data_IF_395131735560
#
_entry.id   IF_395131735560
#
_cell.length_a   1.000
_cell.length_b   1.000
_cell.length_c   1.000
_cell.angle_alpha   90.00
_cell.angle_beta   90.00
_cell.angle_gamma   90.00
#
_symmetry.space_group_name_H-M   'P 1'
#
loop_
_entity.id
_entity.type
_entity.pdbx_description
1 polymer ?
#
# COMPACT_ATOMS: atom_id res chain seq x y z
N UNK A 1 13.19 -9.47 2.57
CA UNK A 1 13.64 -8.38 1.30
C UNK A 1 14.85 -7.84 1.70
N UNK A 2 15.89 -7.64 2.51
CA UNK A 2 16.96 -6.88 2.23
C UNK A 2 18.37 -7.41 1.79
N UNK A 3 18.24 -8.43 1.07
CA UNK A 3 19.01 -8.98 0.43
C UNK A 3 18.55 -10.58 -0.82
N UNK A 4 17.48 -9.94 -1.42
CA UNK A 4 16.67 -10.51 -2.73
C UNK A 4 16.70 -9.57 -3.69
N UNK A 5 17.47 -9.65 -4.86
CA UNK A 5 17.46 -8.61 -5.64
C UNK A 5 16.29 -8.49 -6.68
N UNK A 6 15.71 -9.72 -6.67
CA UNK A 6 14.18 -9.80 -7.23
C UNK A 6 13.55 -9.57 -6.43
N UNK A 7 13.15 -9.74 -5.19
CA UNK A 7 12.22 -8.93 -4.62
C UNK A 7 11.98 -7.48 -4.47
N UNK A 8 13.28 -7.23 -4.45
CA UNK A 8 13.62 -5.29 -4.75
C UNK A 8 13.02 -4.88 -6.14
N UNK A 9 13.15 -5.28 -7.25
CA UNK A 9 12.53 -5.17 -8.40
C UNK A 9 11.23 -5.91 -8.42
N UNK A 10 10.83 -6.18 -8.12
CA UNK A 10 9.24 -6.59 -8.02
C UNK A 10 8.33 -5.65 -7.57
N UNK A 11 8.93 -5.32 -6.19
CA UNK A 11 8.05 -4.67 -4.90
C UNK A 11 8.59 -2.72 -6.37
N UNK A 12 9.77 -2.36 -6.56
CA UNK A 12 9.67 -1.18 -7.73
C UNK A 12 8.61 -1.44 -8.42
N UNK A 13 8.55 -2.06 -9.55
CA UNK A 13 7.60 -2.17 -10.65
C UNK A 13 6.00 -2.39 -10.43
N UNK A 14 5.67 -3.36 -9.05
CA UNK A 14 4.33 -3.12 -8.44
C UNK A 14 4.35 -1.87 -8.34
N UNK A 15 5.12 -0.73 -7.43
CA UNK A 15 4.99 0.77 -7.55
C UNK A 15 4.80 1.31 -8.64
N UNK A 16 5.59 1.08 -9.44
CA UNK A 16 5.72 2.18 -10.72
C UNK A 16 4.04 1.63 -11.94
N UNK A 17 3.47 0.51 -11.69
CA UNK A 17 2.78 0.17 -12.74
C UNK A 17 1.31 0.05 -11.63
N UNK A 18 1.36 0.89 -10.62
CA UNK A 18 0.23 0.85 -9.78
C UNK A 18 -1.29 1.25 -10.10
N UNK A 19 -1.17 2.42 -11.27
CA UNK A 19 -2.06 2.71 -12.35
C UNK A 19 -2.91 1.70 -12.91
N UNK A 20 -2.05 0.76 -13.52
CA UNK A 20 -2.58 -0.06 -14.23
C UNK A 20 -3.60 -0.96 -13.74
N UNK A 21 -3.24 -1.67 -12.26
CA UNK A 21 -4.42 -1.81 -11.53
C UNK A 21 -5.55 -1.17 -10.80
N UNK A 22 -5.71 0.37 -11.28
CA UNK A 22 -6.03 0.95 -10.73
C UNK A 22 -6.34 1.63 -9.66
N UNK A 23 -4.94 1.74 -8.84
CA UNK A 23 -4.48 2.07 -7.93
C UNK A 23 -3.55 3.27 -8.00
N UNK A 24 -4.33 4.16 -7.19
CA UNK A 24 -3.28 5.46 -6.95
C UNK A 24 -2.29 5.27 -5.90
N UNK A 25 -1.19 5.48 -5.53
CA UNK A 25 -0.21 6.00 -4.87
C UNK A 25 0.05 7.22 -4.35
N UNK A 26 -0.44 7.43 -2.83
CA UNK A 26 -0.20 9.05 -2.33
C UNK A 26 1.19 8.91 -1.97
N UNK A 27 1.47 8.04 -1.03
CA UNK A 27 3.14 7.71 -0.38
C UNK A 27 3.33 6.28 -0.08
N UNK A 28 4.56 6.43 -0.44
CA UNK A 28 5.25 4.92 0.17
C UNK A 28 6.38 5.70 1.63
N UNK A 29 6.30 4.58 2.58
CA UNK A 29 7.58 5.14 3.99
C UNK A 29 8.08 3.74 4.07
N UNK A 30 9.38 3.89 4.52
CA UNK A 30 10.12 2.66 5.22
C UNK A 30 10.33 2.95 6.42
N UNK A 31 10.50 1.70 7.32
CA UNK A 31 11.52 2.09 8.75
C UNK A 31 12.45 1.01 8.25
N UNK A 32 13.37 1.26 7.59
CA UNK A 32 15.27 0.66 7.37
C UNK A 32 15.42 -0.39 8.32
N UNK A 33 15.91 -0.04 9.99
CA UNK A 33 15.99 -1.06 11.10
C UNK A 33 14.66 -1.82 11.00
N UNK A 34 13.11 -1.15 11.01
CA UNK A 34 12.12 -2.65 11.42
C UNK A 34 11.97 -3.36 10.37
N UNK A 35 12.36 -3.30 9.14
CA UNK A 35 12.34 -3.51 7.44
C UNK A 35 10.93 -3.84 7.50
N UNK A 36 10.39 -2.48 7.97
CA UNK A 36 8.80 -2.37 7.32
C UNK A 36 8.71 -1.10 6.40
N UNK A 37 7.77 -1.43 5.37
CA UNK A 37 7.24 -0.85 4.62
C UNK A 37 5.71 -0.26 4.61
N UNK A 38 5.12 1.37 4.59
CA UNK A 38 4.01 2.15 4.82
C UNK A 38 3.69 2.26 3.31
N UNK A 39 2.72 1.91 2.92
CA UNK A 39 2.21 2.43 1.78
C UNK A 39 0.45 3.19 1.97
N UNK A 40 0.24 4.44 1.36
CA UNK A 40 -1.04 5.24 1.65
C UNK A 40 -1.87 5.21 -0.10
N UNK A 41 -2.45 4.01 -0.46
CA UNK A 41 -3.39 4.13 -1.39
C UNK A 41 -4.48 4.51 -1.29
N UNK A 42 -5.18 4.69 -2.92
CA UNK A 42 -6.79 5.14 -3.28
C UNK A 42 -6.75 3.99 -3.79
N UNK A 43 -8.03 3.52 -4.38
CA UNK A 43 -8.66 2.52 -5.20
C UNK A 43 -10.19 2.58 -4.66
N UNK A 44 -11.29 1.83 -5.64
CA UNK A 44 -12.15 2.29 -6.02
C UNK A 44 -12.99 0.44 -5.41
N UNK A 45 -11.85 -0.59 -5.58
CA UNK A 45 -12.64 -1.73 -5.21
C UNK A 45 -11.22 -2.49 -4.34
N UNK A 46 -11.67 -3.59 -3.40
CA UNK A 46 -10.46 -4.73 -3.12
C UNK A 46 -9.91 -5.33 -4.05
N UNK A 47 -10.78 -5.88 -5.44
CA UNK A 47 -9.98 -6.54 -5.88
C UNK A 47 -8.78 -6.06 -7.16
N UNK A 48 -9.00 -4.35 -6.75
CA UNK A 48 -8.01 -3.44 -7.33
C UNK A 48 -7.06 -3.80 -6.46
N UNK A 49 -7.08 -3.86 -5.07
CA UNK A 49 -6.32 -3.29 -4.31
C UNK A 49 -5.42 -5.46 -4.38
N UNK A 50 -6.13 -5.98 -4.20
CA UNK A 50 -5.32 -7.50 -4.45
C UNK A 50 -4.37 -7.75 -5.64
N UNK A 51 -5.10 -7.29 -6.79
CA UNK A 51 -4.00 -7.40 -8.02
C UNK A 51 -3.12 -6.37 -8.10
N UNK A 52 -3.17 -5.28 -7.33
CA UNK A 52 -2.21 -4.37 -7.79
C UNK A 52 -0.95 -4.87 -6.18
N UNK A 53 -1.32 -5.85 -5.17
CA UNK A 53 -0.08 -6.70 -4.31
C UNK A 53 -0.04 -7.40 -5.00
N UNK A 54 -0.28 -8.40 -5.81
CA UNK A 54 -0.23 -10.27 -6.71
C UNK A 54 1.17 -10.28 -6.57
N UNK A 55 1.86 -9.46 -6.92
CA UNK A 55 3.35 -9.85 -7.83
C UNK A 55 4.30 -9.40 -5.96
N UNK A 56 3.60 -9.28 -5.15
CA UNK A 56 4.83 -8.72 -3.72
C UNK A 56 4.18 -9.52 -2.65
N UNK A 57 2.73 -9.79 -2.68
CA UNK A 57 1.80 -10.60 -1.94
C UNK A 57 2.36 -11.73 -0.78
N UNK A 58 3.48 -12.21 -1.63
CA UNK A 58 4.38 -13.01 -0.91
C UNK A 58 5.61 -12.93 -0.02
N UNK A 59 5.86 -11.91 -0.34
CA UNK A 59 7.04 -10.94 0.20
C UNK A 59 7.29 -11.00 1.47
N UNK A 60 6.14 -11.06 2.36
CA UNK A 60 6.31 -10.80 3.91
C UNK A 60 4.48 -10.71 4.65
N UNK A 61 4.37 -10.38 5.39
CA UNK A 61 3.10 -10.76 6.21
C UNK A 61 2.19 -9.10 5.57
N UNK A 62 1.37 -8.44 5.69
CA UNK A 62 0.87 -7.56 5.36
C UNK A 62 -0.56 -7.02 6.04
N UNK A 63 -0.87 -5.94 6.64
CA UNK A 63 -2.07 -5.77 7.17
C UNK A 63 -2.75 -4.43 6.23
N UNK A 64 -3.26 -4.72 6.02
CA UNK A 64 -4.41 -3.94 4.94
C UNK A 64 -5.55 -2.90 6.02
N UNK A 65 -5.79 -1.53 5.68
CA UNK A 65 -6.33 -1.21 6.69
C UNK A 65 -7.22 0.16 6.28
N UNK A 66 -8.50 0.25 6.13
CA UNK A 66 -8.78 1.97 5.44
C UNK A 66 -8.71 2.79 6.51
N UNK A 67 -8.53 3.86 5.38
CA UNK A 67 -8.17 4.78 6.58
C UNK A 67 -8.92 6.08 5.71
N UNK A 68 -9.45 7.31 6.63
CA UNK A 68 -10.08 8.39 6.24
C UNK A 68 -9.04 9.78 5.80
N UNK A 69 -9.22 10.81 5.17
CA UNK A 69 -8.56 11.87 5.34
C UNK A 69 -9.04 12.50 6.70
N UNK A 70 -7.74 12.95 7.01
CA UNK A 70 -8.22 13.47 8.68
C UNK A 70 -9.47 14.50 9.11
N UNK A 71 -9.92 15.43 7.84
CA UNK A 71 -10.77 16.57 8.28
C UNK A 71 -12.32 15.08 7.99
N UNK A 72 -12.32 14.27 7.45
CA UNK A 72 -13.79 13.61 7.47
C UNK A 72 -13.50 12.50 8.75
N UNK A 73 -12.44 12.50 9.25
CA UNK A 73 -12.58 11.23 10.16
C UNK A 73 -13.05 12.46 12.00
N UNK A 74 -12.17 13.68 11.83
CA UNK A 74 -13.04 14.47 12.82
C UNK A 74 -13.95 14.79 12.68
N UNK A 75 -14.92 15.12 11.40
CA UNK A 75 -16.56 15.32 11.25
C UNK A 75 -17.02 14.27 11.68
N UNK A 76 -16.92 12.80 11.58
CA UNK A 76 -17.62 12.05 11.90
C UNK A 76 -17.68 11.59 13.39
N UNK A 77 -16.36 12.23 14.10
CA UNK A 77 -16.43 11.74 15.50
C UNK A 77 -17.32 13.46 16.30
N UNK A 78 -17.64 14.47 15.53
CA UNK A 78 -18.32 15.67 15.71
C UNK A 78 -19.69 15.10 15.52
N UNK A 79 -20.37 14.11 15.24
CA UNK A 79 -21.55 13.70 14.90
C UNK A 79 -22.05 13.01 15.89
N UNK A 80 -21.06 12.27 16.84
CA UNK A 80 -21.46 11.63 17.92
C UNK A 80 -21.67 11.71 18.94
#
# INVERSE_FOLDING_TARGET
MAHDGKAKTNFSQTISNAEESGVKVHGIYADPPGHQIFMVVETDTMEQLVKFLDPIIDLGDYEVRPVLNFSTAIASLSNS
#
